data_IF_311228666678
#
_entry.id   IF_311228666678
#
_cell.length_a   1.000
_cell.length_b   1.000
_cell.length_c   1.000
_cell.angle_alpha   90.00
_cell.angle_beta   90.00
_cell.angle_gamma   90.00
#
_symmetry.space_group_name_H-M   'P 1'
#
loop_
_entity.id
_entity.type
_entity.pdbx_description
1 polymer ?
#
# COMPACT_ATOMS: atom_id res chain seq x y z
N UNK A 1 -7.26 -17.77 -15.24
CA UNK A 1 -8.52 -18.03 -14.05
C UNK A 1 -9.24 -17.41 -14.10
N UNK A 2 -10.75 -17.20 -14.05
CA UNK A 2 -11.68 -16.36 -14.24
C UNK A 2 -12.43 -16.33 -12.93
N UNK A 3 -13.73 -15.64 -13.16
CA UNK A 3 -14.03 -14.86 -11.63
C UNK A 3 -14.83 -16.05 -10.93
N UNK A 4 -15.17 -17.20 -12.00
CA UNK A 4 -16.31 -18.22 -11.70
C UNK A 4 -15.29 -19.07 -10.91
N UNK A 5 -13.60 -19.45 -11.13
CA UNK A 5 -12.99 -20.05 -11.00
C UNK A 5 -12.52 -20.14 -9.31
N UNK A 6 -12.49 -18.34 -8.91
CA UNK A 6 -12.56 -17.92 -7.66
C UNK A 6 -13.89 -18.30 -6.76
N UNK A 7 -15.02 -17.98 -7.49
CA UNK A 7 -16.07 -17.92 -6.44
C UNK A 7 -16.25 -19.98 -5.90
N UNK A 8 -15.70 -20.61 -6.77
CA UNK A 8 -15.55 -21.80 -6.21
C UNK A 8 -14.51 -22.50 -4.83
N UNK A 9 -13.13 -21.38 -5.29
CA UNK A 9 -12.32 -21.41 -3.98
C UNK A 9 -13.32 -20.96 -3.12
N UNK A 10 -14.21 -20.16 -2.90
CA UNK A 10 -14.36 -19.52 -1.63
C UNK A 10 -15.30 -20.65 -0.72
N UNK A 11 -15.97 -21.31 -1.76
CA UNK A 11 -16.65 -22.46 -1.43
C UNK A 11 -16.10 -23.39 -0.54
N UNK A 12 -14.83 -23.63 -1.09
CA UNK A 12 -13.93 -25.00 -0.93
C UNK A 12 -13.35 -24.80 0.31
N UNK A 13 -12.91 -23.68 0.95
CA UNK A 13 -11.68 -23.02 1.77
C UNK A 13 -12.48 -22.63 3.25
N UNK A 14 -12.50 -23.76 4.45
CA UNK A 14 -12.91 -23.63 5.57
C UNK A 14 -11.67 -23.34 6.37
N UNK A 15 -10.96 -22.03 5.85
CA UNK A 15 -9.58 -21.53 6.44
C UNK A 15 -9.20 -21.32 8.11
N UNK A 16 -8.71 -21.75 9.36
CA UNK A 16 -8.20 -21.39 10.37
C UNK A 16 -8.25 -19.61 10.76
N UNK A 17 -9.23 -19.23 11.43
CA UNK A 17 -9.21 -17.50 11.72
C UNK A 17 -8.05 -17.24 12.06
N UNK A 18 -7.16 -16.83 11.16
CA UNK A 18 -6.02 -16.03 11.67
C UNK A 18 -6.30 -14.21 11.94
N UNK A 19 -7.59 -14.17 11.97
CA UNK A 19 -7.67 -12.64 12.70
C UNK A 19 -7.79 -12.32 14.10
N UNK A 20 -7.76 -13.25 14.56
CA UNK A 20 -7.80 -13.47 15.94
C UNK A 20 -6.15 -13.40 16.70
N UNK A 21 -6.14 -12.40 17.39
CA UNK A 21 -4.63 -11.38 17.88
C UNK A 21 -4.59 -10.88 18.86
N UNK A 22 -3.77 -12.23 19.61
CA UNK A 22 -3.85 -11.36 21.48
C UNK A 22 -3.06 -10.05 21.36
N UNK A 23 -4.36 -9.42 22.52
CA UNK A 23 -3.56 -8.19 23.13
C UNK A 23 -3.56 -8.20 24.27
N UNK A 24 -2.41 -8.00 24.48
CA UNK A 24 -1.57 -7.89 26.23
C UNK A 24 -1.30 -6.74 27.14
N UNK A 25 -1.47 -5.64 25.87
CA UNK A 25 -1.20 -3.80 26.48
C UNK A 25 -3.26 -3.20 26.23
N UNK A 26 -3.94 -4.13 26.05
CA UNK A 26 -4.93 -3.65 25.74
C UNK A 26 -5.44 -2.96 24.93
N UNK A 27 -4.80 -2.71 23.50
CA UNK A 27 -4.76 -1.50 22.75
C UNK A 27 -5.73 -1.26 22.38
N UNK A 28 -7.32 -2.17 21.92
CA UNK A 28 -8.36 -1.16 22.02
C UNK A 28 -8.57 -0.42 22.85
N UNK A 29 -8.40 -0.47 23.69
CA UNK A 29 -8.81 0.55 24.79
C UNK A 29 -8.29 1.93 23.84
N UNK A 30 -7.61 2.20 23.37
CA UNK A 30 -6.96 2.96 22.44
C UNK A 30 -7.75 3.72 21.41
N UNK A 31 -8.88 2.81 20.63
CA UNK A 31 -9.70 2.98 20.06
C UNK A 31 -10.47 3.34 19.92
N UNK A 32 -11.48 4.33 19.38
CA UNK A 32 -12.95 4.84 19.59
C UNK A 32 -13.71 3.80 18.96
N UNK A 33 -14.91 3.27 19.24
CA UNK A 33 -15.96 2.73 18.22
C UNK A 33 -16.12 2.73 17.19
N UNK A 34 -16.49 3.69 16.53
CA UNK A 34 -15.87 4.19 15.02
C UNK A 34 -14.80 3.24 14.61
N UNK A 35 -13.66 3.62 14.83
CA UNK A 35 -11.96 3.08 14.41
C UNK A 35 -12.43 1.38 14.84
N UNK A 36 -12.94 0.72 15.96
CA UNK A 36 -13.31 -0.68 15.93
C UNK A 36 -14.56 -0.94 14.99
N UNK A 37 -15.17 -0.27 14.69
CA UNK A 37 -16.20 -0.54 13.62
C UNK A 37 -16.01 -0.82 12.17
N UNK A 38 -14.53 0.05 11.79
CA UNK A 38 -14.28 0.47 10.45
C UNK A 38 -13.41 -1.15 10.61
N UNK A 39 -12.68 -1.17 11.55
CA UNK A 39 -11.67 -2.34 11.61
C UNK A 39 -12.07 -3.75 11.19
N UNK A 40 -13.33 -3.93 12.12
CA UNK A 40 -14.44 -5.20 11.98
C UNK A 40 -14.76 -5.24 10.02
N UNK A 41 -15.30 -3.95 10.00
CA UNK A 41 -15.77 -4.05 8.51
C UNK A 41 -15.03 -4.62 7.45
N UNK A 42 -13.68 -3.86 7.30
CA UNK A 42 -12.49 -4.33 6.53
C UNK A 42 -12.32 -5.95 6.84
N UNK A 43 -11.84 -6.03 7.91
CA UNK A 43 -11.31 -7.44 8.34
C UNK A 43 -12.59 -8.28 7.41
N UNK A 44 -13.66 -8.24 8.08
CA UNK A 44 -14.81 -9.08 7.83
C UNK A 44 -15.13 -9.09 5.92
N UNK A 45 -14.40 -8.01 5.52
CA UNK A 45 -14.58 -8.22 3.91
C UNK A 45 -13.60 -9.08 3.72
N UNK A 46 -12.26 -8.40 3.67
CA UNK A 46 -10.63 -9.22 3.56
C UNK A 46 -11.11 -10.83 4.31
N UNK A 47 -11.76 -11.39 5.11
CA UNK A 47 -12.14 -12.69 5.47
C UNK A 47 -12.86 -13.26 4.42
N UNK A 48 -13.81 -12.58 4.25
CA UNK A 48 -14.80 -13.01 3.27
C UNK A 48 -14.26 -13.13 1.63
N UNK A 49 -13.91 -12.30 0.68
CA UNK A 49 -13.45 -11.67 -0.33
C UNK A 49 -12.15 -12.27 -1.09
N UNK A 50 -11.18 -12.00 -0.14
CA UNK A 50 -9.79 -12.02 0.01
C UNK A 50 -8.84 -13.36 0.11
N UNK A 51 -8.69 -13.59 1.65
CA UNK A 51 -8.35 -14.84 2.52
C UNK A 51 -9.02 -16.60 1.43
N UNK A 52 -9.84 -15.93 0.92
CA UNK A 52 -10.21 -17.64 0.11
C UNK A 52 -9.95 -17.61 -0.75
N UNK A 53 -8.88 -16.75 -1.62
CA UNK A 53 -8.62 -16.69 -3.19
C UNK A 53 -7.03 -16.52 -3.35
N UNK A 54 -6.65 -15.82 -2.32
CA UNK A 54 -5.58 -14.87 -2.50
C UNK A 54 -4.05 -15.64 -2.78
N UNK A 55 -3.84 -16.77 -2.40
CA UNK A 55 -3.10 -17.77 -2.42
C UNK A 55 -3.05 -18.13 -3.80
N UNK A 56 -4.21 -18.50 -4.66
CA UNK A 56 -4.07 -18.83 -5.54
C UNK A 56 -3.88 -17.63 -6.66
N UNK A 57 -4.31 -16.40 -6.56
CA UNK A 57 -4.00 -15.36 -7.24
C UNK A 57 -2.27 -15.06 -7.46
N UNK A 58 -1.72 -14.69 -6.17
CA UNK A 58 -0.42 -15.10 -6.18
C UNK A 58 0.35 -15.98 -6.86
N UNK A 59 0.11 -17.06 -6.89
CA UNK A 59 0.82 -18.53 -7.46
C UNK A 59 0.06 -18.02 -8.80
N UNK A 60 -0.79 -17.64 -9.65
CA UNK A 60 -0.88 -17.45 -10.84
C UNK A 60 -0.11 -16.23 -11.44
N UNK A 61 -0.19 -15.20 -10.72
CA UNK A 61 0.34 -13.86 -10.72
C UNK A 61 -0.93 -13.25 -11.92
N UNK A 62 -1.76 -12.98 -11.11
CA UNK A 62 -3.20 -12.79 -11.06
C UNK A 62 -4.09 -11.39 -10.40
N UNK A 63 -4.13 -10.42 -10.79
CA UNK A 63 -5.18 -9.26 -9.90
C UNK A 63 -6.43 -9.83 -10.42
N UNK A 64 -6.94 -9.68 -9.00
CA UNK A 64 -8.78 -10.06 -9.29
C UNK A 64 -9.24 -8.27 -9.52
N UNK A 65 -9.71 -7.71 -10.74
CA UNK A 65 -9.86 -6.85 -10.57
C UNK A 65 -11.04 -6.33 -10.47
N UNK A 66 -12.03 -7.35 -10.14
CA UNK A 66 -13.48 -6.91 -9.28
C UNK A 66 -13.54 -6.29 -8.05
N UNK A 67 -12.26 -6.53 -7.25
CA UNK A 67 -12.24 -5.86 -5.84
C UNK A 67 -12.25 -4.79 -6.00
N UNK A 68 -11.97 -3.61 -6.79
CA UNK A 68 -11.96 -2.42 -6.97
C UNK A 68 -12.75 -1.92 -6.80
N UNK A 69 -14.45 -2.29 -7.15
CA UNK A 69 -15.35 -1.71 -7.09
C UNK A 69 -16.08 -2.23 -5.67
N UNK A 70 -15.74 -3.29 -4.90
CA UNK A 70 -15.67 -3.68 -3.79
C UNK A 70 -15.03 -2.62 -2.56
N UNK A 71 -13.76 -2.52 -3.11
CA UNK A 71 -13.10 -1.74 -2.36
C UNK A 71 -13.64 -0.10 -1.98
N UNK A 72 -14.13 -0.04 -3.19
CA UNK A 72 -14.99 1.41 -3.08
C UNK A 72 -16.22 1.66 -2.13
N UNK A 73 -17.14 0.38 -2.38
CA UNK A 73 -18.04 0.26 -1.72
C UNK A 73 -18.02 -0.19 -0.42
N UNK A 74 -16.81 -0.19 0.26
CA UNK A 74 -16.76 -0.60 1.63
C UNK A 74 -16.02 0.65 2.09
N UNK A 75 -15.60 1.98 1.29
CA UNK A 75 -15.44 3.29 1.35
C UNK A 75 -13.49 3.35 1.72
N UNK A 76 -13.11 2.15 1.13
CA UNK A 76 -11.29 1.56 1.59
C UNK A 76 -10.46 3.28 -0.22
N UNK A 77 -11.28 3.58 -0.66
CA UNK A 77 -10.37 4.43 -1.52
C UNK A 77 -10.92 5.89 -0.68
N UNK A 78 -9.63 6.42 -0.38
CA UNK A 78 -9.62 7.50 0.18
C UNK A 78 -10.42 7.98 1.31
N UNK A 79 -10.78 7.32 2.80
CA UNK A 79 -11.59 7.42 3.72
C UNK A 79 -10.91 9.06 4.15
N UNK A 80 -9.69 9.24 4.10
CA UNK A 80 -9.82 11.00 4.48
C UNK A 80 -10.42 11.93 3.93
N UNK A 81 -10.54 11.42 2.52
CA UNK A 81 -11.42 12.90 1.93
C UNK A 81 -12.25 12.71 1.99
N UNK A 82 -12.68 13.92 2.06
CA UNK A 82 -14.06 15.25 2.43
C UNK A 82 -15.41 14.23 1.85
N UNK A 83 -16.88 13.93 2.11
CA UNK A 83 -18.00 13.23 1.83
C UNK A 83 -18.17 14.05 0.58
N UNK A 84 -18.21 15.11 0.54
CA UNK A 84 -18.69 16.44 -0.42
C UNK A 84 -17.86 15.39 -1.70
N UNK A 85 -16.83 14.98 -1.80
CA UNK A 85 -15.89 14.36 -2.86
C UNK A 85 -15.91 13.10 -3.35
N UNK A 86 -17.27 11.99 -1.99
CA UNK A 86 -17.39 10.98 -1.89
C UNK A 86 -16.29 10.17 -1.26
N UNK A 87 -15.60 10.32 -0.55
CA UNK A 87 -14.60 9.54 0.52
C UNK A 87 -15.42 10.12 1.95
N UNK A 88 -14.76 8.97 3.16
CA UNK A 88 -15.63 8.71 4.78
C UNK A 88 -15.49 10.08 5.55
N UNK A 89 -14.61 11.12 4.90
CA UNK A 89 -14.26 12.33 5.71
C UNK A 89 -13.60 11.41 7.20
N UNK A 90 -13.29 10.34 7.17
CA UNK A 90 -12.66 9.65 8.33
C UNK A 90 -10.83 10.03 9.12
N UNK A 91 -10.64 10.17 10.20
CA UNK A 91 -9.63 10.20 10.53
C UNK A 91 -8.44 10.03 10.34
N UNK A 92 -7.34 9.85 10.46
CA UNK A 92 -5.84 8.74 9.76
C UNK A 92 -5.78 7.59 10.73
N UNK A 93 -6.14 7.59 11.96
CA UNK A 93 -6.20 6.09 12.74
C UNK A 93 -7.29 5.38 11.60
N UNK A 94 -8.53 5.44 11.24
CA UNK A 94 -9.25 4.47 10.31
C UNK A 94 -8.95 4.10 9.57
N UNK A 95 -8.13 5.11 8.53
CA UNK A 95 -6.94 4.80 7.77
C UNK A 95 -6.52 3.74 7.55
N UNK A 96 -5.64 3.83 9.06
CA UNK A 96 -4.48 3.41 9.22
C UNK A 96 -5.19 1.66 9.51
N UNK A 97 -5.87 1.73 10.44
CA UNK A 97 -6.80 0.26 10.52
C UNK A 97 -7.29 -0.52 9.30
N UNK A 98 -7.93 0.33 8.16
CA UNK A 98 -8.05 -0.45 7.21
C UNK A 98 -7.19 -0.68 6.42
N UNK A 99 -5.86 -0.11 6.29
CA UNK A 99 -5.02 -0.75 5.35
C UNK A 99 -3.96 -1.83 6.51
N UNK A 100 -4.15 -1.71 7.70
CA UNK A 100 -3.63 -3.21 8.32
C UNK A 100 -4.68 -4.31 8.03
N UNK A 101 -5.64 -3.83 8.13
CA UNK A 101 -6.76 -5.42 7.53
C UNK A 101 -6.69 -5.96 5.91
N UNK A 102 -6.23 -4.87 5.27
CA UNK A 102 -6.42 -4.77 3.99
C UNK A 102 -4.93 -6.27 3.43
N UNK A 103 -3.56 -5.31 4.13
CA UNK A 103 -2.44 -5.92 4.11
C UNK A 103 -2.11 -7.55 5.20
N UNK A 104 -3.31 -7.30 6.40
CA UNK A 104 -3.29 -8.78 6.67
C UNK A 104 -3.92 -9.63 5.62
N UNK A 105 -4.58 -9.56 4.48
CA UNK A 105 -5.07 -10.06 3.72
C UNK A 105 -4.12 -10.10 2.63
N UNK A 106 -3.79 -9.15 2.06
CA UNK A 106 -2.39 -8.89 0.86
C UNK A 106 -2.00 -7.77 0.75
N UNK A 107 -0.29 -7.49 0.46
CA UNK A 107 0.33 -6.98 0.55
C UNK A 107 -0.71 -5.89 -1.15
N UNK A 108 -0.91 -6.66 -1.74
CA UNK A 108 -1.35 -6.03 -3.13
C UNK A 108 -2.38 -5.40 -3.66
N UNK A 109 -3.16 -6.32 -2.38
CA UNK A 109 -4.46 -5.27 -1.75
C UNK A 109 -4.53 -4.21 -1.19
N UNK A 110 -3.45 -3.82 -0.35
CA UNK A 110 -3.45 -2.68 0.53
C UNK A 110 -2.48 -1.51 -0.26
N UNK A 111 -2.25 -1.98 -1.30
CA UNK A 111 -1.32 -1.31 -2.30
C UNK A 111 -2.08 -0.69 -3.35
N UNK A 112 -3.18 -1.13 -3.49
CA UNK A 112 -4.36 -0.73 -4.66
C UNK A 112 -5.18 -0.11 -3.94
N UNK A 113 -5.48 0.21 -2.74
CA UNK A 113 -6.22 1.04 -1.81
C UNK A 113 -5.47 2.10 -1.66
N UNK A 114 -4.26 2.17 -1.03
CA UNK A 114 -3.23 2.93 -0.50
C UNK A 114 -3.01 3.82 -1.97
N UNK A 115 -2.27 3.14 -2.94
CA UNK A 115 -2.14 4.31 -4.36
C UNK A 115 -3.42 5.01 -4.88
N UNK A 116 -4.23 3.95 -5.23
CA UNK A 116 -5.92 5.13 -4.86
C UNK A 116 -6.11 6.02 -3.98
N UNK A 117 -6.15 6.09 -2.82
CA UNK A 117 -6.40 7.03 -1.84
C UNK A 117 -5.00 8.07 -1.66
N UNK A 118 -4.15 7.54 -1.50
CA UNK A 118 -2.79 8.45 -1.02
C UNK A 118 -2.15 8.95 -2.30
N UNK A 119 -2.06 8.30 -3.62
CA UNK A 119 -1.47 8.78 -4.65
C UNK A 119 -2.31 9.34 -5.32
N UNK A 120 -2.99 9.14 -5.75
CA UNK A 120 -4.36 9.40 -6.93
C UNK A 120 -5.18 10.89 -6.33
N UNK A 121 -6.09 10.11 -5.41
CA UNK A 121 -7.19 11.13 -4.72
C UNK A 121 -6.63 12.15 -3.94
N UNK A 122 -5.70 12.02 -3.08
CA UNK A 122 -5.03 12.94 -2.14
C UNK A 122 -4.46 13.68 -2.90
N UNK A 123 -3.36 14.39 -4.15
CA UNK A 123 -2.91 15.36 -4.95
C UNK A 123 -3.92 15.93 -5.51
N UNK A 124 -5.08 15.47 -6.31
CA UNK A 124 -6.18 15.96 -6.44
C UNK A 124 -7.24 16.73 -5.49
N UNK A 125 -7.01 16.38 -4.54
CA UNK A 125 -7.51 17.12 -3.46
C UNK A 125 -6.87 18.09 -2.89
N UNK A 126 -5.58 17.79 -2.61
CA UNK A 126 -4.76 18.94 -1.67
C UNK A 126 -4.32 19.75 -3.01
N UNK A 127 -4.36 19.56 -4.22
CA UNK A 127 -3.56 20.62 -5.30
C UNK A 127 -4.46 20.65 -6.58
N UNK A 128 -5.53 20.02 -6.71
CA UNK A 128 -6.31 20.07 -7.70
C UNK A 128 -7.25 21.47 -7.87
N UNK A 129 -7.87 22.26 -8.53
CA UNK A 129 -8.94 22.85 -8.67
C UNK A 129 -10.30 22.17 -8.37
N UNK A 130 -11.68 22.88 -8.06
CA UNK A 130 -12.54 22.33 -7.79
C UNK A 130 -13.44 21.56 -8.69
N UNK A 131 -13.15 22.24 -10.31
CA UNK A 131 -13.41 21.24 -11.52
C UNK A 131 -12.49 19.84 -11.30
N UNK A 132 -11.32 20.15 -11.26
CA UNK A 132 -10.48 18.28 -10.94
C UNK A 132 -11.09 17.77 -9.81
N UNK A 133 -11.55 18.33 -8.70
CA UNK A 133 -12.05 17.48 -7.44
C UNK A 133 -13.46 16.95 -7.76
N UNK A 134 -14.41 17.72 -8.64
CA UNK A 134 -15.35 17.41 -8.86
C UNK A 134 -15.47 16.58 -9.89
N UNK A 135 -14.72 16.33 -10.67
CA UNK A 135 -14.62 15.40 -11.97
C UNK A 135 -14.34 13.61 -11.37
N UNK A 136 -13.10 14.00 -10.80
CA UNK A 136 -12.58 12.93 -10.57
C UNK A 136 -12.50 12.06 -9.32
N UNK A 137 -12.61 12.68 -8.00
CA UNK A 137 -12.97 11.98 -6.57
C UNK A 137 -14.04 11.50 -6.51
N UNK A 138 -15.01 11.93 -6.68
CA UNK A 138 -16.16 10.54 -7.04
C UNK A 138 -16.01 9.25 -7.54
N UNK A 139 -15.61 9.44 -8.87
CA UNK A 139 -15.30 7.96 -9.21
C UNK A 139 -14.62 7.18 -8.66
N UNK A 140 -13.65 8.01 -8.36
CA UNK A 140 -12.13 7.10 -7.80
C UNK A 140 -12.68 6.48 -6.70
N UNK A 141 -13.48 7.43 -5.85
CA UNK A 141 -13.97 7.06 -4.56
C UNK A 141 -14.95 5.90 -4.24
N UNK A 142 -15.56 5.65 -5.49
CA UNK A 142 -16.80 4.65 -6.00
C UNK A 142 -16.01 3.37 -6.20
N UNK A 143 -14.62 3.61 -6.68
CA UNK A 143 -14.37 2.82 -7.37
C UNK A 143 -14.78 2.36 -9.16
N UNK A 144 -15.74 3.57 -9.32
CA UNK A 144 -15.83 3.46 -11.07
C UNK A 144 -14.52 3.61 -11.80
N UNK A 145 -13.74 4.79 -11.23
CA UNK A 145 -12.33 4.89 -11.81
C UNK A 145 -11.20 4.39 -10.81
N UNK A 146 -10.32 3.64 -11.74
CA UNK A 146 -9.19 3.07 -10.78
C UNK A 146 -8.37 3.82 -11.48
N UNK A 147 -7.48 4.67 -10.59
CA UNK A 147 -5.71 5.86 -10.57
C UNK A 147 -4.84 4.95 -10.27
N UNK A 148 -3.36 5.53 -11.31
CA UNK A 148 -2.30 5.01 -11.15
C UNK A 148 -1.50 6.39 -10.67
N UNK A 149 -0.23 6.61 -9.86
CA UNK A 149 0.70 7.36 -9.66
C UNK A 149 1.99 7.06 -9.90
N UNK A 150 2.34 8.43 -11.18
CA UNK A 150 3.66 8.32 -11.96
C UNK A 150 4.52 9.06 -11.22
N UNK A 151 5.72 8.29 -10.97
CA UNK A 151 6.93 9.13 -10.75
C UNK A 151 8.29 8.72 -10.62
N UNK A 152 8.09 7.33 -10.63
CA UNK A 152 9.57 6.72 -10.76
C UNK A 152 9.55 6.65 -12.18
N UNK A 153 10.67 6.45 -12.73
CA UNK A 153 11.28 6.34 -14.08
C UNK A 153 12.43 5.14 -13.80
N UNK A 154 12.74 4.45 -15.25
CA UNK A 154 13.44 3.10 -15.24
C UNK A 154 15.01 3.73 -14.64
N UNK A 155 15.57 4.87 -14.90
CA UNK A 155 17.01 5.26 -14.29
C UNK A 155 16.59 6.40 -13.31
N UNK A 156 15.60 6.39 -12.57
CA UNK A 156 15.26 7.56 -11.31
C UNK A 156 14.34 7.02 -11.00
N UNK A 157 14.84 6.22 -9.72
CA UNK A 157 14.01 5.42 -8.65
C UNK A 157 14.39 6.62 -7.00
N UNK A 158 15.02 6.10 -6.64
CA UNK A 158 15.64 7.12 -5.32
C UNK A 158 16.34 8.56 -5.40
N UNK A 159 16.18 8.80 -6.61
CA UNK A 159 16.51 10.01 -6.84
C UNK A 159 15.63 10.22 -7.94
N UNK A 160 14.15 10.90 -7.46
CA UNK A 160 13.26 11.27 -8.33
C UNK A 160 13.37 13.12 -8.91
N UNK A 161 14.26 13.91 -8.33
CA UNK A 161 14.98 14.74 -8.81
C UNK A 161 15.29 14.93 -10.44
N UNK A 162 16.01 14.08 -10.00
CA UNK A 162 16.94 13.58 -12.09
C UNK A 162 15.52 13.00 -12.70
N UNK A 163 14.59 12.91 -12.68
CA UNK A 163 13.61 12.56 -13.72
C UNK A 163 13.76 13.37 -14.88
N UNK A 164 13.25 12.51 -16.06
CA UNK A 164 13.59 13.04 -17.35
C UNK A 164 11.99 13.10 -18.07
N UNK A 165 11.13 12.74 -17.89
CA UNK A 165 9.98 12.65 -18.79
C UNK A 165 9.53 14.14 -18.04
N UNK A 166 9.17 14.77 -19.27
CA UNK A 166 9.16 16.34 -19.57
C UNK A 166 7.04 16.75 -20.51
N UNK A 167 6.95 18.08 -20.22
CA UNK A 167 5.80 18.46 -21.16
C UNK A 167 6.30 19.84 -21.77
N UNK A 168 5.68 20.31 -22.72
CA UNK A 168 6.08 21.80 -23.42
C UNK A 168 4.75 22.30 -23.34
N UNK A 169 4.89 23.34 -23.67
CA UNK A 169 3.30 24.21 -23.70
C UNK A 169 3.34 24.66 -24.69
N UNK A 170 2.25 24.09 -25.71
CA UNK A 170 1.90 24.40 -27.27
C UNK A 170 0.63 25.23 -27.44
N UNK A 171 0.16 25.87 -26.31
CA UNK A 171 -0.60 27.04 -26.04
C UNK A 171 -2.31 26.16 -25.45
N UNK A 172 -2.98 25.80 -26.33
CA UNK A 172 -4.29 25.42 -26.14
C UNK A 172 -4.12 23.79 -25.57
N UNK A 173 -2.59 23.06 -25.21
CA UNK A 173 -2.52 22.18 -24.71
C UNK A 173 -0.72 21.81 -23.77
N UNK A 174 -0.29 20.93 -23.35
CA UNK A 174 0.62 20.00 -23.32
C UNK A 174 0.63 19.11 -23.88
N UNK A 175 2.16 18.75 -24.33
CA UNK A 175 2.75 17.60 -24.87
C UNK A 175 3.52 17.15 -24.23
N UNK A 176 3.06 15.59 -23.70
CA UNK A 176 3.86 14.97 -22.80
C UNK A 176 4.61 14.23 -23.73
N UNK A 177 5.75 13.99 -22.84
CA UNK A 177 6.96 12.67 -23.35
C UNK A 177 7.54 12.62 -22.28
N UNK A 178 8.00 10.96 -22.32
CA UNK A 178 8.81 9.96 -20.96
C UNK A 178 8.37 8.86 -20.77
N UNK A 179 8.90 8.65 -19.87
CA UNK A 179 8.38 6.90 -19.25
C UNK A 179 8.17 7.15 -17.85
N UNK A 180 7.50 6.16 -16.94
CA UNK A 180 7.29 5.66 -15.96
C UNK A 180 7.60 4.05 -15.76
N UNK A 181 8.39 3.57 -14.63
CA UNK A 181 8.20 2.55 -14.35
C UNK A 181 7.90 2.08 -12.75
N UNK A 182 7.25 0.97 -12.82
CA UNK A 182 7.01 0.23 -11.32
C UNK A 182 5.71 0.85 -11.24
N UNK A 183 4.84 0.99 -11.94
CA UNK A 183 3.49 2.02 -11.85
C UNK A 183 2.49 0.74 -10.99
N UNK A 184 2.05 0.83 -10.01
CA UNK A 184 0.97 -0.02 -9.57
C UNK A 184 -0.34 0.89 -10.04
N UNK A 185 -1.26 -0.16 -10.38
CA UNK A 185 -2.55 -0.61 -11.39
C UNK A 185 -2.44 0.22 -12.43
N UNK A 186 -1.40 0.69 -12.94
CA UNK A 186 -1.64 1.06 -14.21
C UNK A 186 -2.05 0.20 -15.27
N UNK A 187 -1.68 -1.31 -15.69
CA UNK A 187 -3.05 -1.65 -16.49
C UNK A 187 -4.23 -1.84 -16.77
N UNK A 188 -4.70 -1.23 -15.82
CA UNK A 188 -6.41 -1.31 -15.15
C UNK A 188 -7.10 0.27 -14.85
N UNK A 189 -5.60 1.55 -14.91
CA UNK A 189 -6.24 2.53 -14.61
C UNK A 189 -6.70 3.41 -15.40
N UNK A 190 -8.13 3.96 -15.32
CA UNK A 190 -8.50 5.06 -16.01
C UNK A 190 -7.93 6.20 -16.03
N UNK A 191 -7.12 6.73 -15.54
CA UNK A 191 -6.24 7.98 -15.33
C UNK A 191 -5.19 8.02 -14.08
N UNK A 192 -3.85 8.69 -14.84
CA UNK A 192 -2.96 8.48 -14.23
C UNK A 192 -2.60 9.98 -13.59
N UNK A 193 -2.25 10.15 -12.17
CA UNK A 193 -1.54 11.69 -11.50
C UNK A 193 0.17 11.44 -11.79
N UNK A 194 0.39 12.10 -13.16
CA UNK A 194 1.74 11.90 -13.42
C UNK A 194 2.45 13.11 -13.10
N UNK A 195 3.65 12.95 -12.74
CA UNK A 195 5.05 14.05 -11.99
C UNK A 195 5.75 14.18 -13.07
N UNK A 196 6.07 15.45 -14.23
CA UNK A 196 6.73 15.51 -15.02
C UNK A 196 7.38 16.75 -14.81
N UNK A 197 8.65 17.36 -15.77
CA UNK A 197 9.11 18.76 -15.64
C UNK A 197 8.37 19.33 -16.52
N UNK A 198 8.49 21.03 -16.27
CA UNK A 198 7.84 21.88 -17.28
C UNK A 198 9.04 22.35 -17.87
N UNK A 199 8.83 23.31 -19.13
CA UNK A 199 10.20 23.59 -20.05
C UNK A 199 11.51 24.89 -19.30
N UNK A 200 11.07 24.71 -17.94
CA UNK A 200 11.72 25.75 -16.54
C UNK A 200 12.75 24.52 -15.71
N UNK A 201 12.27 22.94 -16.45
CA UNK A 201 12.41 22.10 -15.52
C UNK A 201 11.87 21.77 -13.81
N UNK A 202 10.77 22.69 -13.88
CA UNK A 202 10.34 22.04 -12.57
C UNK A 202 9.20 21.19 -12.52
N UNK A 203 9.33 20.62 -11.60
CA UNK A 203 8.67 19.11 -11.43
C UNK A 203 6.86 20.00 -11.05
N UNK A 204 6.11 19.21 -12.15
CA UNK A 204 4.39 19.73 -12.04
C UNK A 204 3.64 18.10 -11.83
N UNK A 205 2.55 18.28 -11.42
CA UNK A 205 1.16 17.27 -11.61
C UNK A 205 0.37 17.30 -12.98
N UNK A 206 0.09 16.31 -13.45
CA UNK A 206 -0.68 16.31 -14.35
C UNK A 206 -1.32 14.78 -14.33
N UNK A 207 -2.98 15.54 -14.90
CA UNK A 207 -3.95 14.31 -14.78
C UNK A 207 -4.22 13.96 -16.28
N UNK A 208 -3.52 12.60 -16.94
CA UNK A 208 -3.63 11.99 -17.62
C UNK A 208 -4.67 11.12 -17.85
N UNK A 209 -6.03 11.13 -18.78
CA UNK A 209 -6.21 10.05 -19.40
C UNK A 209 -6.17 8.82 -19.94
N UNK A 210 -6.65 7.95 -19.75
CA UNK A 210 -6.62 6.91 -20.30
C UNK A 210 -6.55 6.61 -21.43
N UNK A 211 -7.61 6.80 -22.16
CA UNK A 211 -7.29 7.34 -23.63
C UNK A 211 -7.22 8.15 -24.83
N UNK A 212 -6.22 9.09 -23.63
CA UNK A 212 -5.13 10.24 -24.63
C UNK A 212 -4.43 9.46 -25.48
N UNK A 213 -4.22 9.76 -27.07
CA UNK A 213 -3.78 9.53 -28.07
C UNK A 213 -1.83 9.47 -27.37
N UNK A 214 -1.31 8.56 -28.37
CA UNK A 214 -0.10 8.25 -27.51
C UNK A 214 0.60 7.64 -26.15
N UNK A 215 -0.64 7.58 -25.33
CA UNK A 215 -1.01 7.15 -23.82
C UNK A 215 -0.69 5.22 -24.24
N UNK A 216 0.14 4.18 -23.83
CA UNK A 216 0.17 3.20 -23.28
C UNK A 216 0.37 3.10 -22.23
N UNK A 217 0.06 1.44 -21.48
CA UNK A 217 0.41 1.30 -20.54
C UNK A 217 0.96 -0.27 -20.15
N UNK A 218 2.03 -1.11 -20.83
CA UNK A 218 2.23 -2.42 -20.60
C UNK A 218 2.52 -3.01 -19.18
N UNK A 219 2.19 -3.90 -19.04
CA UNK A 219 2.10 -4.61 -17.86
C UNK A 219 3.26 -5.47 -17.78
N UNK A 220 3.89 -5.44 -16.41
CA UNK A 220 5.17 -5.92 -16.07
C UNK A 220 5.09 -6.99 -15.27
N UNK A 221 5.34 -8.17 -16.20
CA UNK A 221 5.52 -9.53 -16.04
C UNK A 221 6.87 -10.11 -14.98
N UNK A 222 6.85 -11.04 -15.01
CA UNK A 222 7.80 -11.97 -14.15
C UNK A 222 7.96 -11.83 -12.71
N UNK A 223 7.27 -10.47 -11.93
CA UNK A 223 7.21 -10.51 -10.71
C UNK A 223 7.78 -11.81 -9.75
N UNK A 224 8.65 -12.11 -8.69
CA UNK A 224 8.83 -12.66 -7.74
C UNK A 224 7.31 -12.24 -6.31
N UNK A 225 7.82 -10.82 -6.52
CA UNK A 225 7.23 -10.05 -4.98
C UNK A 225 5.52 -9.22 -5.67
N UNK A 226 4.45 -9.31 -5.01
CA UNK A 226 3.61 -8.61 -5.81
C UNK A 226 2.76 -9.20 -6.78
N UNK A 227 2.80 -10.34 -6.27
CA UNK A 227 2.20 -11.38 -7.36
C UNK A 227 0.52 -11.20 -8.13
N UNK A 228 -0.17 -11.01 -6.87
CA UNK A 228 -1.22 -10.83 -6.66
C UNK A 228 -1.74 -9.01 -7.28
N UNK A 229 -0.62 -8.27 -7.77
CA UNK A 229 -1.22 -7.12 -7.88
C UNK A 229 -0.49 -6.56 -9.26
N UNK A 230 -1.66 -5.40 -9.99
CA UNK A 230 -0.95 -5.11 -11.52
C UNK A 230 -0.30 -3.89 -11.35
N UNK A 231 0.75 -4.20 -11.87
CA UNK A 231 1.99 -3.15 -12.27
C UNK A 231 2.38 -2.70 -13.64
N UNK A 232 2.69 -1.95 -13.87
CA UNK A 232 3.13 -1.34 -15.53
C UNK A 232 3.68 -0.44 -15.50
N UNK A 233 4.29 -0.03 -17.00
CA UNK A 233 5.20 0.77 -17.74
C UNK A 233 3.82 1.95 -17.46
N UNK A 234 4.59 3.22 -17.75
CA UNK A 234 3.51 3.98 -18.69
C UNK A 234 4.83 4.68 -19.52
N UNK A 235 4.10 4.86 -20.68
CA UNK A 235 4.78 5.33 -21.46
C UNK A 235 4.04 6.58 -23.03
N UNK A 236 4.44 8.11 -22.47
CA UNK A 236 3.63 8.79 -23.43
C UNK A 236 4.71 9.15 -24.75
N UNK A 237 4.13 9.09 -25.56
CA UNK A 237 4.92 9.56 -27.41
C UNK A 237 3.56 10.31 -27.67
N UNK A 238 4.38 11.88 -27.53
CA UNK A 238 3.62 13.09 -27.47
C UNK A 238 2.11 13.28 -27.03
N UNK A 239 2.32 12.65 -26.08
CA UNK A 239 0.69 12.63 -25.64
C UNK A 239 0.27 14.51 -24.96
N UNK A 240 -1.19 14.44 -25.99
CA UNK A 240 -1.94 15.41 -25.77
C UNK A 240 -2.08 16.03 -24.10
N UNK A 241 -2.38 17.04 -23.61
CA UNK A 241 -3.03 16.57 -21.97
C UNK A 241 -3.43 18.22 -22.04
N UNK A 242 -4.74 18.60 -21.67
CA UNK A 242 -5.28 19.71 -21.47
C UNK A 242 -4.95 20.20 -20.60
N UNK A 243 -5.06 21.85 -20.82
CA UNK A 243 -4.64 22.56 -20.03
C UNK A 243 -5.13 22.39 -18.51
N UNK A 244 -6.28 22.24 -18.58
CA UNK A 244 -7.23 22.40 -17.30
C UNK A 244 -6.53 21.10 -16.20
N UNK A 245 -5.61 20.07 -16.96
CA UNK A 245 -5.42 19.14 -16.21
C UNK A 245 -4.06 19.50 -15.72
N UNK A 246 -3.51 20.27 -15.76
CA UNK A 246 -2.67 20.63 -14.95
C UNK A 246 -2.97 20.71 -13.38
N UNK A 247 -2.49 20.20 -12.33
CA UNK A 247 -2.46 20.57 -10.99
C UNK A 247 -2.06 21.96 -10.41
N UNK A 248 -3.05 22.89 -9.94
CA UNK A 248 -2.47 24.24 -10.35
C UNK A 248 -1.97 24.52 -9.03
N UNK A 249 -2.52 23.35 -7.90
CA UNK A 249 -1.72 24.13 -6.44
C UNK A 249 -0.05 23.47 -6.05
N UNK A 250 0.53 23.05 -6.39
CA UNK A 250 1.69 22.54 -6.47
C UNK A 250 2.65 22.97 -7.62
N UNK A 251 4.19 23.20 -7.33
CA UNK A 251 5.89 23.41 -7.91
C UNK A 251 6.56 22.63 -7.04
N UNK A 252 7.19 21.77 -8.18
CA UNK A 252 8.70 21.17 -7.22
C UNK A 252 7.79 19.78 -6.80
N UNK A 253 9.39 19.06 -6.42
CA UNK A 253 9.01 17.96 -5.56
C UNK A 253 8.70 18.00 -4.01
N UNK A 254 7.96 19.11 -3.67
CA UNK A 254 7.78 18.72 -2.42
C UNK A 254 6.25 18.31 -2.94
N UNK A 255 5.43 18.56 -3.90
CA UNK A 255 4.00 17.74 -4.55
C UNK A 255 4.30 16.27 -4.23
N UNK A 256 5.11 15.74 -5.29
CA UNK A 256 4.88 13.90 -4.81
C UNK A 256 5.52 13.80 -3.73
N UNK A 257 6.19 13.85 -2.90
CA UNK A 257 6.78 13.97 -1.72
C UNK A 257 5.85 13.88 -0.33
N UNK A 258 4.98 14.89 -0.77
CA UNK A 258 3.90 15.03 -0.12
C UNK A 258 2.31 13.61 0.07
N UNK A 259 2.61 13.45 -0.98
CA UNK A 259 2.05 12.38 -1.45
C UNK A 259 2.69 11.00 -0.93
N UNK A 260 3.93 10.62 -0.93
CA UNK A 260 4.04 9.49 -0.66
C UNK A 260 4.39 9.77 1.14
N UNK A 261 4.52 10.68 1.66
CA UNK A 261 4.34 10.49 3.10
C UNK A 261 2.76 10.13 3.45
N UNK A 262 1.90 10.58 2.84
CA UNK A 262 0.49 9.92 3.02
C UNK A 262 0.66 8.80 3.12
N UNK A 263 1.06 7.37 1.59
CA UNK A 263 1.07 6.37 1.70
C UNK A 263 1.83 5.76 2.35
N UNK A 264 3.07 6.19 2.98
CA UNK A 264 4.18 5.67 4.27
C UNK A 264 3.59 5.18 5.36
N UNK A 265 2.69 6.59 5.57
CA UNK A 265 1.75 6.39 6.78
C UNK A 265 0.89 4.86 6.67
N UNK A 266 0.30 4.82 5.59
CA UNK A 266 -0.79 3.47 5.63
C UNK A 266 0.24 2.42 5.28
N UNK A 267 1.23 2.26 5.15
CA UNK A 267 2.48 1.14 4.78
C UNK A 267 3.15 1.08 6.26
N UNK A 268 3.01 1.89 7.07
CA UNK A 268 3.50 1.72 8.47
C UNK A 268 2.02 0.84 9.44
N UNK A 269 1.03 0.87 9.17
CA UNK A 269 -0.07 0.20 9.24
C UNK A 269 -0.42 -1.52 8.67
N UNK A 270 -0.04 -1.19 7.37
CA UNK A 270 -0.36 -2.63 6.38
C UNK A 270 0.74 -3.48 7.13
N UNK A 271 1.54 -3.20 7.24
CA UNK A 271 2.87 -3.94 7.89
C UNK A 271 2.58 -4.77 8.60
N UNK A 272 1.84 -3.87 10.05
CA UNK A 272 1.67 -5.01 11.55
C UNK A 272 0.55 -5.74 10.88
N UNK A 273 -0.37 -5.94 10.09
CA UNK A 273 -1.38 -6.54 9.50
C UNK A 273 -0.57 -7.99 9.20
N UNK A 274 0.21 -7.57 8.13
CA UNK A 274 0.58 -9.28 7.38
C UNK A 274 1.53 -9.77 7.96
N UNK A 275 2.58 -9.05 9.42
CA UNK A 275 2.73 -9.46 10.22
C UNK A 275 2.18 -10.42 11.17
N UNK A 276 0.69 -10.42 11.92
CA UNK A 276 -0.32 -10.25 12.30
C UNK A 276 -0.58 -12.10 11.97
N UNK A 277 -0.84 -12.01 10.43
CA UNK A 277 -0.94 -12.99 9.55
C UNK A 277 -0.86 -14.41 9.93
N UNK A 278 0.78 -13.62 9.67
CA UNK A 278 1.83 -14.82 9.92
C UNK A 278 2.52 -15.27 11.25
N UNK A 279 2.21 -14.19 12.22
CA UNK A 279 2.31 -14.72 13.86
C UNK A 279 1.32 -15.48 14.09
N UNK A 280 0.07 -14.97 13.86
CA UNK A 280 -1.40 -16.28 14.60
C UNK A 280 -1.23 -17.72 13.27
N UNK A 281 -0.73 -17.42 12.45
CA UNK A 281 -0.30 -18.98 11.56
C UNK A 281 0.60 -19.45 12.22
N UNK A 282 1.58 -18.66 12.32
CA UNK A 282 2.76 -19.68 13.46
C UNK A 282 2.33 -20.29 14.87
N UNK A 283 1.23 -19.40 15.68
CA UNK A 283 0.61 -20.19 16.67
C UNK A 283 0.24 -21.14 16.62
N UNK A 284 -0.91 -21.23 15.87
CA UNK A 284 -2.09 -22.50 15.83
C UNK A 284 -0.90 -23.61 15.34
N UNK A 285 -0.62 -23.22 14.44
CA UNK A 285 0.54 -24.67 13.66
C UNK A 285 1.26 -25.10 14.74
N UNK A 286 1.96 -24.29 15.55
CA UNK A 286 2.88 -24.53 16.68
C UNK A 286 2.35 -25.50 17.79
N UNK A 287 0.75 -25.18 18.11
CA UNK A 287 0.17 -25.52 18.89
C UNK A 287 -0.57 -27.45 18.51
N UNK A 288 -0.39 -27.02 17.32
CA UNK A 288 -1.49 -28.28 16.41
C UNK A 288 -0.25 -29.15 15.70
N UNK A 289 0.90 -29.03 15.73
CA UNK A 289 2.29 -29.82 14.75
C UNK A 289 3.07 -30.75 16.35
N UNK A 290 2.68 -31.62 15.93
CA UNK A 290 3.77 -32.46 17.11
C UNK A 290 4.98 -33.14 16.38
N UNK A 291 6.23 -33.38 17.58
CA UNK A 291 7.39 -33.73 17.17
C UNK A 291 8.07 -34.03 18.63
N UNK A 292 8.97 -34.93 18.49
CA UNK A 292 9.26 -35.61 19.92
C UNK A 292 8.41 -35.81 20.73
N UNK A 293 7.12 -36.20 20.11
CA UNK A 293 5.61 -36.70 21.05
C UNK A 293 4.99 -35.90 21.72
N UNK A 294 5.68 -34.30 21.60
CA UNK A 294 4.65 -33.01 21.83
C UNK A 294 4.20 -32.50 20.64
N UNK A 295 3.13 -31.43 20.97
CA UNK A 295 3.12 -29.81 20.36
C UNK A 295 4.49 -28.77 20.44
N UNK A 296 4.62 -28.25 19.42
CA UNK A 296 6.07 -27.85 19.00
C UNK A 296 5.87 -26.77 19.36
N UNK A 297 5.13 -25.97 19.97
CA UNK A 297 5.08 -24.99 21.11
C UNK A 297 4.86 -24.95 22.16
N UNK A 298 5.68 -26.05 22.62
CA UNK A 298 6.57 -26.67 24.07
C UNK A 298 7.42 -26.45 24.33
N UNK A 299 8.28 -26.34 22.98
CA UNK A 299 10.10 -26.39 23.22
C UNK A 299 10.15 -24.71 23.58
N UNK A 300 11.04 -24.32 24.13
CA UNK A 300 11.50 -23.39 24.40
C UNK A 300 12.21 -22.69 23.31
N UNK A 301 12.75 -22.94 22.32
CA UNK A 301 13.58 -22.21 20.82
C UNK A 301 12.05 -21.34 20.46
N UNK A 302 10.98 -22.60 19.95
CA UNK A 302 9.83 -21.97 19.65
C UNK A 302 8.64 -21.34 20.74
N UNK A 303 8.74 -20.91 21.56
CA UNK A 303 8.26 -20.37 22.71
C UNK A 303 8.90 -18.91 22.27
N UNK A 304 10.69 -19.02 22.16
CA UNK A 304 11.14 -17.46 22.09
C UNK A 304 10.52 -17.01 21.14
N UNK A 305 10.38 -17.62 20.22
CA UNK A 305 10.19 -16.89 18.78
C UNK A 305 8.81 -16.15 18.64
N UNK A 306 8.08 -17.03 18.88
CA UNK A 306 6.58 -16.73 19.02
C UNK A 306 6.40 -15.40 20.82
N UNK A 307 7.29 -15.25 21.21
CA UNK A 307 7.39 -13.77 22.47
C UNK A 307 8.00 -12.95 21.88
N UNK A 308 9.22 -13.23 21.02
CA UNK A 308 9.88 -12.22 20.13
C UNK A 308 8.78 -11.38 19.28
N UNK A 309 8.15 -12.34 18.43
CA UNK A 309 7.12 -11.79 17.38
C UNK A 309 6.01 -10.86 18.47
N UNK A 310 5.29 -11.41 19.21
CA UNK A 310 4.30 -10.46 19.72
C UNK A 310 5.00 -9.15 20.48
N UNK A 311 6.16 -9.73 21.11
CA UNK A 311 6.77 -8.14 21.52
C UNK A 311 6.65 -7.05 20.23
N UNK A 312 7.88 -6.98 19.77
CA UNK A 312 7.59 -6.33 18.03
C UNK A 312 5.96 -5.55 17.51
N UNK A 313 5.62 -6.91 17.18
CA UNK A 313 4.00 -6.22 16.52
C UNK A 313 3.54 -5.38 17.65
N UNK A 314 3.20 -5.35 18.88
CA UNK A 314 3.02 -4.88 20.34
C UNK A 314 3.79 -3.31 20.15
N UNK A 315 5.05 -3.58 20.37
CA UNK A 315 5.96 -1.91 19.82
C UNK A 315 5.49 -1.67 19.03
N UNK A 316 5.39 -1.82 17.26
CA UNK A 316 4.81 -1.55 16.17
C UNK A 316 3.47 -0.82 16.33
N UNK A 317 2.65 -1.93 17.00
CA UNK A 317 1.76 -0.94 16.98
C UNK A 317 1.24 0.46 17.67
N UNK A 318 1.84 0.65 19.19
CA UNK A 318 1.92 1.60 20.13
C UNK A 318 2.68 3.22 19.35
N UNK A 319 3.66 2.36 18.57
CA UNK A 319 4.59 3.27 17.46
C UNK A 319 3.58 3.84 16.23
N UNK A 320 2.81 2.91 15.82
CA UNK A 320 1.82 3.68 14.80
C UNK A 320 0.99 4.12 15.40
N UNK A 321 -0.16 3.76 16.31
CA UNK A 321 -1.25 4.74 17.34
C UNK A 321 -0.33 5.79 17.23
N UNK A 322 0.42 6.02 18.28
CA UNK A 322 1.45 7.18 18.56
C UNK A 322 1.35 8.41 16.73
N UNK A 323 1.75 7.61 15.89
CA UNK A 323 2.06 8.19 14.86
C UNK A 323 0.76 8.71 14.03
N UNK A 324 -0.22 7.76 14.32
CA UNK A 324 -1.85 8.63 13.59
C UNK A 324 -2.48 9.29 14.79
N UNK A 325 -2.43 9.77 15.62
CA UNK A 325 -2.78 10.68 17.11
C UNK A 325 -1.68 12.08 16.38
N UNK A 326 -0.44 11.91 16.19
CA UNK A 326 0.04 13.14 15.32
C UNK A 326 -0.14 13.62 14.20
N UNK A 327 -1.00 12.51 13.28
CA UNK A 327 -1.69 12.21 11.49
C UNK A 327 -2.53 13.67 12.05
N UNK A 328 -3.62 13.11 13.24
CA UNK A 328 -4.71 13.65 13.41
C UNK A 328 -4.46 15.31 13.70
N UNK A 329 -3.60 15.45 14.76
CA UNK A 329 -3.16 16.61 15.09
C UNK A 329 -2.73 17.52 14.46
N UNK A 330 -2.21 17.04 12.83
CA UNK A 330 -1.10 17.79 12.16
C UNK A 330 -0.20 18.13 12.34
N UNK A 331 0.53 17.63 13.12
CA UNK A 331 1.90 17.71 13.77
C UNK A 331 3.18 16.12 13.36
N UNK A 332 2.41 15.66 12.93
CA UNK A 332 3.61 14.33 12.27
C UNK A 332 4.46 15.18 11.24
N UNK A 333 5.96 14.50 11.04
CA UNK A 333 6.97 14.81 10.81
C UNK A 333 7.14 13.81 9.86
N UNK A 334 7.44 14.16 8.35
CA UNK A 334 8.95 12.95 7.38
C UNK A 334 9.35 11.75 8.28
N UNK A 335 10.15 12.32 9.00
CA UNK A 335 11.30 11.83 9.80
C UNK A 335 10.03 10.18 10.84
N UNK A 336 9.06 10.99 11.57
CA UNK A 336 8.81 10.02 12.22
C UNK A 336 8.09 9.17 11.44
N UNK A 337 6.84 9.40 10.15
CA UNK A 337 6.55 8.56 8.96
C UNK A 337 7.77 7.85 8.71
N UNK A 338 8.79 7.93 8.27
CA UNK A 338 9.82 7.37 7.82
C UNK A 338 10.90 6.17 8.53
N UNK A 339 10.78 6.71 10.21
CA UNK A 339 10.82 5.88 10.77
C UNK A 339 9.69 4.77 11.14
N UNK A 340 8.35 5.10 11.23
CA UNK A 340 7.31 4.27 10.79
C UNK A 340 7.16 3.00 10.18
N UNK A 341 7.25 3.64 9.10
CA UNK A 341 7.50 2.50 8.15
C UNK A 341 8.38 1.32 7.63
N UNK A 342 9.67 2.32 7.85
CA UNK A 342 11.12 1.18 8.00
C UNK A 342 10.24 0.26 9.37
N UNK A 343 10.54 0.54 10.38
CA UNK A 343 10.56 -0.37 11.59
C UNK A 343 9.39 -1.24 11.53
N UNK A 344 8.32 -0.93 10.95
CA UNK A 344 7.48 -2.01 10.99
C UNK A 344 7.68 -2.74 9.81
N UNK A 345 7.86 -2.59 8.54
CA UNK A 345 8.30 -3.22 7.57
C UNK A 345 9.64 -4.07 7.75
N UNK A 346 10.43 -3.77 8.42
CA UNK A 346 11.49 -4.47 8.85
C UNK A 346 11.00 -6.08 9.61
N UNK A 347 9.94 -5.15 10.53
CA UNK A 347 9.83 -5.96 11.39
C UNK A 347 8.62 -7.26 10.69
N UNK A 348 7.74 -6.73 10.13
CA UNK A 348 7.19 -7.61 9.42
C UNK A 348 7.68 -8.91 8.96
N UNK A 349 8.61 -8.60 7.78
CA UNK A 349 9.64 -9.43 7.20
C UNK A 349 10.41 -10.26 7.90
N UNK A 350 10.75 -9.83 9.29
CA UNK A 350 11.49 -10.68 9.84
C UNK A 350 10.24 -11.47 10.51
N UNK A 351 9.19 -11.08 10.69
CA UNK A 351 8.50 -12.21 11.53
C UNK A 351 7.58 -13.16 10.55
N UNK A 352 7.43 -12.86 9.03
CA UNK A 352 7.42 -13.71 8.08
C UNK A 352 8.39 -14.86 7.82
N UNK A 353 9.28 -14.43 7.75
CA UNK A 353 10.69 -15.53 8.22
C UNK A 353 10.93 -16.37 9.20
N UNK A 354 10.62 -15.90 10.37
CA UNK A 354 10.42 -16.78 11.25
C UNK A 354 9.29 -17.72 11.36
N UNK A 355 7.79 -17.52 10.85
CA UNK A 355 6.79 -18.02 11.16
C UNK A 355 7.24 -19.17 9.70
N UNK A 356 7.54 -18.40 8.61
CA UNK A 356 7.73 -19.97 7.62
C UNK A 356 8.75 -20.82 8.31
N UNK A 357 10.09 -20.58 8.79
CA UNK A 357 10.56 -21.28 9.40
C UNK A 357 10.08 -22.44 11.14
N UNK A 358 8.90 -22.02 11.30
CA UNK A 358 8.46 -22.66 12.42
C UNK A 358 7.60 -23.72 11.75
N UNK A 359 6.84 -22.91 10.12
CA UNK A 359 6.24 -24.37 9.49
C UNK A 359 7.09 -25.21 9.07
N UNK A 360 7.95 -25.22 8.85
CA UNK A 360 9.20 -26.09 8.52
C UNK A 360 9.13 -26.41 7.09
N UNK A 361 9.19 -27.64 6.34
CA UNK A 361 8.77 -27.95 5.00
C UNK A 361 7.24 -27.43 4.80
N UNK A 362 6.56 -27.42 5.27
CA UNK A 362 4.95 -26.69 4.88
C UNK A 362 4.97 -24.92 4.96
N UNK A 363 6.08 -24.27 5.58
CA UNK A 363 6.12 -23.19 5.42
C UNK A 363 6.36 -22.84 3.63
N UNK A 364 7.58 -23.20 3.15
CA UNK A 364 7.45 -22.78 1.69
C UNK A 364 6.21 -23.17 0.48
N UNK A 365 4.75 -23.74 0.98
CA UNK A 365 4.37 -24.28 0.19
C UNK A 365 3.00 -22.97 0.44
N UNK A 366 1.77 -22.66 -0.60
CA UNK A 366 0.49 -22.36 -0.61
C UNK A 366 -0.39 -22.27 0.72
N UNK A 367 -0.31 -23.65 1.15
CA UNK A 367 -0.99 -23.89 2.28
C UNK A 367 -1.05 -22.85 3.69
N UNK A 368 0.03 -22.40 3.55
CA UNK A 368 0.04 -21.08 4.54
C UNK A 368 0.49 -19.81 4.03
N UNK A 369 0.31 -18.57 4.79
CA UNK A 369 0.73 -17.53 4.10
C UNK A 369 2.21 -17.10 4.35
N UNK A 370 2.97 -17.29 4.50
CA UNK A 370 4.12 -17.22 4.90
C UNK A 370 5.31 -16.79 4.03
N UNK A 371 5.08 -17.42 2.72
CA UNK A 371 5.74 -17.46 1.85
C UNK A 371 5.16 -16.19 0.61
N UNK A 372 3.70 -16.06 0.40
CA UNK A 372 3.53 -14.96 0.22
C UNK A 372 3.77 -13.43 0.86
N UNK A 373 3.73 -13.60 1.89
CA UNK A 373 3.71 -12.32 2.79
C UNK A 373 5.24 -12.04 2.56
N UNK A 374 6.23 -13.20 2.85
CA UNK A 374 7.49 -13.08 2.64
C UNK A 374 7.77 -12.33 1.56
N UNK A 375 7.77 -12.89 0.36
CA UNK A 375 7.67 -12.20 -1.11
C UNK A 375 7.07 -11.08 -1.20
N UNK A 376 6.29 -10.85 -0.47
CA UNK A 376 5.47 -9.08 -0.86
C UNK A 376 6.21 -8.24 -0.08
N UNK A 377 7.00 -8.70 1.36
CA UNK A 377 7.29 -7.39 1.94
C UNK A 377 9.11 -7.28 1.67
N UNK A 378 9.32 -7.99 0.65
CA UNK A 378 10.35 -7.76 -0.03
C UNK A 378 10.55 -6.55 -1.13
N UNK A 379 9.43 -6.26 -1.81
CA UNK A 379 8.72 -5.13 -2.35
C UNK A 379 8.46 -4.01 -1.37
N UNK A 380 7.64 -4.54 -0.35
CA UNK A 380 7.56 -3.72 0.67
C UNK A 380 8.91 -2.25 1.46
N UNK A 381 9.84 -2.78 1.53
CA UNK A 381 10.82 -2.55 1.68
C UNK A 381 11.72 -1.79 0.95
N UNK A 382 11.14 -1.91 -0.43
CA UNK A 382 11.77 -1.25 -1.78
C UNK A 382 11.26 -0.18 -1.99
N UNK A 383 9.87 -0.39 -2.07
CA UNK A 383 9.08 1.29 -2.85
C UNK A 383 8.46 2.13 -1.55
N UNK A 384 8.37 3.30 -2.33
CA UNK A 384 7.82 4.23 -1.49
C UNK A 384 9.33 4.67 -0.56
N UNK A 385 10.19 4.93 -1.21
CA UNK A 385 11.87 5.34 0.01
C UNK A 385 12.39 4.11 0.22
N UNK A 386 13.19 3.11 -0.43
CA UNK A 386 13.79 2.07 0.14
C UNK A 386 14.14 2.53 1.75
N UNK A 387 14.56 0.97 2.13
CA UNK A 387 15.11 0.94 4.15
C UNK A 387 16.38 2.33 4.25
N UNK A 388 16.98 2.13 3.14
CA UNK A 388 18.49 3.08 3.27
C UNK A 388 17.85 4.36 3.30
N UNK A 389 16.76 4.97 2.28
CA UNK A 389 16.67 6.45 2.00
C UNK A 389 15.16 6.89 3.38
N UNK A 390 15.23 5.83 4.17
CA UNK A 390 14.75 6.30 5.37
C UNK A 390 15.13 6.62 6.92
N UNK A 391 16.68 5.89 6.19
CA UNK A 391 17.70 5.96 6.99
C UNK A 391 18.29 7.22 7.12
N UNK A 392 18.96 7.53 5.83
CA UNK A 392 18.89 8.89 4.99
C UNK A 392 17.89 9.78 5.83
N UNK A 393 17.28 9.84 6.06
CA UNK A 393 16.06 10.67 5.92
C UNK A 393 16.02 10.88 7.89
N UNK A 394 15.94 9.81 8.29
CA UNK A 394 16.17 10.08 9.93
C UNK A 394 17.29 10.81 10.31
N UNK A 395 18.39 10.16 10.13
CA UNK A 395 20.26 10.72 9.78
C UNK A 395 19.94 12.16 9.76
N UNK A 396 19.93 12.68 8.67
CA UNK A 396 19.77 14.47 8.45
C UNK A 396 18.78 15.12 9.41
N UNK A 397 17.52 14.21 9.99
CA UNK A 397 17.15 14.74 11.32
C UNK A 397 17.58 15.17 12.27
N UNK A 398 18.10 13.86 12.76
CA UNK A 398 18.97 13.69 13.94
C UNK A 398 20.47 14.49 13.76
N UNK A 399 20.84 14.89 13.06
CA UNK A 399 22.47 15.58 13.16
C UNK A 399 22.16 16.66 12.53
N UNK A 400 21.43 17.10 11.50
CA UNK A 400 21.23 18.29 10.96
C UNK A 400 22.14 18.54 9.46
N UNK A 401 22.55 17.28 9.71
CA UNK A 401 23.37 17.08 8.17
C UNK A 401 23.07 16.95 7.22
N UNK A 402 23.19 17.43 5.82
CA UNK A 402 22.39 16.77 4.69
C UNK A 402 23.02 15.34 4.16
N UNK A 403 22.62 14.35 4.12
CA UNK A 403 22.40 12.78 3.97
C UNK A 403 22.48 12.29 2.26
N UNK A 404 22.27 13.22 1.31
CA UNK A 404 21.88 12.97 -0.20
C UNK A 404 23.15 13.71 -1.02
N UNK A 405 23.67 14.28 -0.35
CA UNK A 405 25.46 14.81 -1.27
C UNK A 405 26.24 14.75 -0.48
#
# INVERSE_FOLDING_TARGET
>A
MNREDFERLKESKSGQDTFDHPDFYLLDELLTEEHKLIRASVRDWVKREISPIIEEACQQAYFPTWIVKQLGEIGCFGPQIPEQYGGGGLDYISYGLAMQELERGDSGVRSTASVQGSLVMYPIFKFGSEEQKMKYLPKLASGEYLGCFALTEPDHGSDPSSMITRFTDEGDHYLLNGAKMWISNAPHAQVAVVWAKDEEGVVRGLIVDRDSEGFSTPETHGKWSLRASATGELVFDDVKVPKENLLPGVKGLKGPLTCLNSARYGISWGAIGAAMDCYVSAVNYAKERKQFGKPIGGFQLQQKKLSEMLTEITKAQLLTWRLGVLMNEGRATPAQISMAKRNNVEMALNIAREARQIHGGMGITGDYPMMRHMMNLESVITYEGTHDIHLLILGMEITGENAFV
#
